data_IF_497082054801
#
_entry.id   IF_497082054801
#
_cell.length_a   1.000
_cell.length_b   1.000
_cell.length_c   1.000
_cell.angle_alpha   90.00
_cell.angle_beta   90.00
_cell.angle_gamma   90.00
#
_symmetry.space_group_name_H-M   'P 1'
#
loop_
_entity.id
_entity.type
_entity.pdbx_description
1 polymer ?
#
# COMPACT_ATOMS: atom_id res chain seq x y z
N UNK A 1 -46.16 -15.17 2.03
CA UNK A 1 -45.11 -14.27 1.97
C UNK A 1 -44.29 -13.78 2.76
N UNK A 2 -43.21 -14.13 2.05
CA UNK A 2 -41.96 -14.08 3.05
C UNK A 2 -41.62 -12.84 3.46
N UNK A 3 -41.45 -11.83 4.74
CA UNK A 3 -41.32 -10.91 4.88
C UNK A 3 -39.50 -10.91 4.67
N UNK A 4 -39.14 -9.85 3.65
CA UNK A 4 -37.90 -9.38 4.03
C UNK A 4 -37.29 -8.61 5.03
N UNK A 5 -36.65 -9.45 5.77
CA UNK A 5 -35.34 -8.48 7.17
C UNK A 5 -34.80 -7.52 6.26
N UNK A 6 -34.78 -6.42 6.92
CA UNK A 6 -34.51 -4.95 6.95
C UNK A 6 -32.71 -5.58 7.23
N UNK A 7 -32.22 -4.77 6.14
CA UNK A 7 -30.56 -4.46 6.58
C UNK A 7 -30.09 -3.57 7.78
N UNK A 8 -29.51 -4.35 8.84
CA UNK A 8 -29.04 -3.23 9.59
C UNK A 8 -27.88 -2.47 8.66
N UNK A 9 -28.78 -1.46 8.63
CA UNK A 9 -27.47 0.39 8.48
C UNK A 9 -26.23 0.37 8.84
N UNK A 10 -25.23 -0.25 8.65
CA UNK A 10 -23.91 -0.41 9.25
C UNK A 10 -24.01 1.42 9.95
N UNK A 11 -24.04 1.33 11.65
CA UNK A 11 -23.71 2.72 12.60
C UNK A 11 -22.08 2.90 12.12
N UNK A 12 -21.67 4.02 11.51
CA UNK A 12 -21.06 4.88 11.01
C UNK A 12 -19.87 5.06 12.38
N UNK A 13 -18.79 3.80 12.65
CA UNK A 13 -17.77 4.47 13.56
C UNK A 13 -17.18 5.82 13.70
N UNK A 14 -17.65 6.50 14.56
CA UNK A 14 -16.55 7.82 14.82
C UNK A 14 -15.37 7.90 14.35
N UNK A 15 -14.80 9.04 13.66
CA UNK A 15 -13.87 8.90 13.05
C UNK A 15 -12.62 9.02 14.22
N UNK A 16 -11.39 8.09 14.38
CA UNK A 16 -10.55 7.89 14.78
C UNK A 16 -9.78 9.64 15.41
N UNK A 17 -10.06 10.11 14.77
CA UNK A 17 -9.76 11.47 14.77
C UNK A 17 -10.30 12.12 14.35
N UNK A 18 -10.65 13.93 14.47
CA UNK A 18 -11.22 15.09 14.30
C UNK A 18 -10.35 15.52 13.75
N UNK A 19 -10.63 16.02 12.42
CA UNK A 19 -9.61 16.81 11.54
C UNK A 19 -10.36 18.21 10.65
N UNK A 20 -10.94 18.49 11.15
CA UNK A 20 -11.73 19.96 11.03
C UNK A 20 -10.73 20.75 11.12
N UNK A 21 -10.82 22.01 9.85
CA UNK A 21 -10.01 23.18 10.37
C UNK A 21 -10.61 23.95 11.72
N UNK A 22 -11.49 23.56 11.83
CA UNK A 22 -11.98 23.93 13.73
C UNK A 22 -11.87 23.43 14.67
N UNK A 23 -11.36 22.41 15.01
CA UNK A 23 -10.64 21.49 15.72
C UNK A 23 -9.14 21.58 15.82
N UNK A 24 -8.75 21.98 14.87
CA UNK A 24 -6.97 22.16 14.40
C UNK A 24 -6.33 23.50 14.48
N UNK A 25 -7.08 24.54 14.10
CA UNK A 25 -7.36 26.01 14.47
C UNK A 25 -6.87 26.77 15.69
N UNK A 26 -7.28 25.99 17.05
CA UNK A 26 -7.07 26.75 18.59
C UNK A 26 -5.66 25.75 18.89
N UNK A 27 -5.39 25.31 17.84
CA UNK A 27 -3.79 24.95 17.94
C UNK A 27 -2.57 25.42 17.04
N UNK A 28 -2.96 26.09 16.33
CA UNK A 28 -2.30 26.87 15.56
C UNK A 28 -1.70 25.87 14.76
N UNK A 29 -2.20 24.80 13.86
CA UNK A 29 -1.45 23.54 12.58
C UNK A 29 -2.71 23.49 11.80
N UNK A 30 -2.29 22.82 10.77
CA UNK A 30 -3.33 22.25 9.80
C UNK A 30 -2.69 20.73 9.83
N UNK A 31 -3.76 20.26 9.40
CA UNK A 31 -3.82 18.70 9.29
C UNK A 31 -2.33 18.65 7.79
N UNK A 32 -1.72 17.38 8.86
CA UNK A 32 -0.49 17.23 8.19
C UNK A 32 0.60 17.89 8.04
N UNK A 33 0.43 18.80 9.24
CA UNK A 33 1.55 19.68 9.80
C UNK A 33 2.98 19.27 10.51
N UNK A 34 3.91 19.55 10.05
CA UNK A 34 5.10 18.84 10.77
C UNK A 34 5.25 19.52 11.81
N UNK A 35 5.56 18.98 12.96
CA UNK A 35 5.54 19.60 14.76
C UNK A 35 7.26 19.29 14.99
N UNK A 36 7.52 20.15 15.49
CA UNK A 36 8.85 19.98 16.40
C UNK A 36 8.43 20.29 17.68
N UNK A 37 8.92 19.26 18.25
CA UNK A 37 8.79 18.69 19.93
C UNK A 37 9.96 19.81 20.41
N UNK A 38 9.70 20.12 21.84
CA UNK A 38 10.67 20.71 22.66
C UNK A 38 12.18 20.31 22.77
N UNK A 39 11.95 19.12 22.59
CA UNK A 39 12.91 17.48 22.68
C UNK A 39 13.38 17.65 21.30
N UNK A 40 13.57 18.04 19.98
CA UNK A 40 13.65 18.31 19.04
C UNK A 40 13.26 16.82 18.04
N UNK A 41 12.21 16.22 18.50
CA UNK A 41 11.71 15.47 17.62
C UNK A 41 10.64 15.53 16.67
N UNK A 42 10.64 15.46 15.76
CA UNK A 42 9.86 16.01 14.11
C UNK A 42 8.51 14.79 14.10
N UNK A 43 7.37 15.52 14.60
CA UNK A 43 6.26 14.88 14.03
C UNK A 43 4.78 15.32 13.36
N UNK A 44 4.01 13.97 12.46
CA UNK A 44 2.88 14.85 11.48
C UNK A 44 1.95 14.60 12.44
N UNK A 45 0.87 15.81 12.46
CA UNK A 45 -0.32 16.35 12.40
C UNK A 45 -1.25 15.50 11.87
N UNK A 46 -2.07 14.61 12.70
CA UNK A 46 -2.98 13.15 12.46
C UNK A 46 -3.97 13.88 12.57
N UNK A 47 -4.67 14.96 13.67
CA UNK A 47 -5.80 15.57 14.17
C UNK A 47 -5.92 15.11 15.33
N UNK A 48 -7.33 15.78 16.41
CA UNK A 48 -7.40 16.15 17.49
C UNK A 48 -8.04 14.66 17.83
N UNK A 49 -8.08 14.33 19.16
CA UNK A 49 -9.11 13.60 20.37
C UNK A 49 -9.39 14.28 21.49
N UNK A 50 -10.91 14.59 21.71
CA UNK A 50 -11.41 15.01 22.61
C UNK A 50 -11.93 13.72 23.90
N UNK A 51 -11.79 13.91 25.22
CA UNK A 51 -12.28 13.17 26.55
C UNK A 51 -13.58 12.99 26.36
N UNK A 52 -14.34 13.95 25.80
CA UNK A 52 -15.83 14.09 25.69
C UNK A 52 -16.13 14.71 24.53
N UNK A 53 -17.58 14.62 23.59
CA UNK A 53 -17.27 15.27 22.45
C UNK A 53 -17.76 16.97 22.49
N UNK A 54 -18.79 16.38 23.64
CA UNK A 54 -19.51 18.16 23.88
C UNK A 54 -18.24 18.82 24.96
N UNK A 55 -17.49 18.23 25.17
CA UNK A 55 -15.97 18.77 25.55
C UNK A 55 -15.08 19.64 24.53
N UNK A 56 -14.81 20.22 24.09
CA UNK A 56 -13.97 21.07 23.25
C UNK A 56 -12.64 21.45 23.75
N UNK A 57 -12.83 21.52 24.88
CA UNK A 57 -11.86 22.06 25.80
C UNK A 57 -11.10 20.77 26.12
N UNK A 58 -11.42 19.93 25.93
CA UNK A 58 -10.86 18.37 26.10
C UNK A 58 -9.57 18.06 25.48
N UNK A 59 -9.94 19.19 24.06
CA UNK A 59 -8.96 18.78 22.72
C UNK A 59 -7.75 18.54 23.32
N UNK A 60 -6.83 17.34 22.92
CA UNK A 60 -5.80 17.08 22.58
C UNK A 60 -5.14 16.70 20.89
N UNK A 61 -4.13 17.66 20.75
CA UNK A 61 -3.41 17.17 19.38
C UNK A 61 -2.73 15.99 19.08
N UNK A 62 -3.07 14.67 18.34
CA UNK A 62 -2.61 13.90 18.26
C UNK A 62 -1.15 14.08 16.94
N UNK A 63 0.06 13.37 17.18
CA UNK A 63 0.56 13.44 15.72
C UNK A 63 1.45 11.76 15.59
N UNK A 64 2.20 12.02 14.71
CA UNK A 64 2.33 10.11 14.24
C UNK A 64 4.02 10.99 13.95
N UNK A 65 5.11 9.93 14.56
CA UNK A 65 6.24 9.87 14.35
C UNK A 65 6.63 9.16 13.54
N UNK A 66 7.91 9.26 12.99
CA UNK A 66 8.41 8.43 12.13
C UNK A 66 7.94 6.59 12.81
N UNK A 67 7.97 5.93 11.95
CA UNK A 67 7.68 4.60 12.19
C UNK A 67 6.16 4.01 12.70
N UNK A 68 5.22 5.01 12.43
CA UNK A 68 3.86 4.86 12.77
C UNK A 68 3.56 5.07 13.92
N UNK A 69 4.44 5.24 15.13
CA UNK A 69 4.09 5.83 16.51
C UNK A 69 3.43 6.91 16.82
N UNK A 70 1.74 6.97 17.31
CA UNK A 70 0.81 7.81 17.19
C UNK A 70 0.66 8.21 18.80
N UNK A 71 1.09 9.79 19.27
CA UNK A 71 0.94 9.88 20.26
C UNK A 71 0.13 10.66 20.55
N UNK A 72 -0.04 11.51 21.51
CA UNK A 72 -0.86 13.15 22.00
C UNK A 72 0.28 13.78 22.39
N UNK A 73 0.19 15.43 22.54
CA UNK A 73 0.87 16.24 22.42
C UNK A 73 0.65 16.37 23.78
N UNK A 74 1.66 16.76 24.49
CA UNK A 74 1.45 16.88 26.22
C UNK A 74 0.35 18.28 26.43
N UNK A 75 0.84 19.46 25.93
CA UNK A 75 -0.36 20.50 25.82
C UNK A 75 -1.62 20.18 25.38
N UNK A 76 -2.42 20.28 26.72
CA UNK A 76 -3.98 20.41 25.80
C UNK A 76 -4.33 21.84 25.59
N UNK A 77 -5.90 22.05 24.91
CA UNK A 77 -6.08 23.35 24.81
C UNK A 77 -5.96 24.32 25.45
N UNK A 78 -6.56 23.99 26.59
CA UNK A 78 -6.42 24.55 27.61
C UNK A 78 -5.02 25.30 28.36
N UNK A 79 -4.44 24.69 27.99
CA UNK A 79 -3.20 25.10 28.58
C UNK A 79 -1.87 26.41 27.79
N UNK A 80 -2.79 26.74 27.37
CA UNK A 80 -2.71 27.78 26.36
C UNK A 80 -1.75 27.50 25.06
N UNK A 81 -1.05 28.73 23.95
CA UNK A 81 -1.05 28.16 22.93
C UNK A 81 0.03 27.76 22.84
N UNK A 82 0.31 26.59 22.01
CA UNK A 82 1.08 25.16 22.05
C UNK A 82 2.52 25.95 21.78
N UNK A 83 3.06 26.51 21.54
CA UNK A 83 4.09 27.65 20.80
C UNK A 83 4.97 27.88 22.16
N UNK A 84 3.81 28.16 22.95
CA UNK A 84 4.79 28.54 24.34
C UNK A 84 4.88 27.56 24.97
N UNK A 85 4.40 25.88 25.00
CA UNK A 85 5.17 25.30 25.59
C UNK A 85 6.60 24.58 24.60
N UNK A 86 6.85 25.85 23.63
CA UNK A 86 8.35 24.59 23.12
C UNK A 86 8.05 24.16 21.60
N UNK A 87 6.94 23.59 21.39
CA UNK A 87 6.23 23.33 19.78
C UNK A 87 6.51 24.18 18.76
N UNK A 88 6.62 23.83 17.84
CA UNK A 88 6.62 24.66 16.87
C UNK A 88 6.69 23.81 15.28
N UNK A 89 6.18 24.97 14.25
CA UNK A 89 5.70 24.27 13.39
C UNK A 89 6.72 23.92 12.75
N UNK A 90 7.17 23.27 11.62
CA UNK A 90 8.33 23.43 10.89
C UNK A 90 8.32 24.36 9.49
N UNK A 91 9.27 24.78 9.18
CA UNK A 91 9.27 25.45 7.81
C UNK A 91 8.62 24.81 6.66
N UNK A 92 8.13 25.86 5.52
CA UNK A 92 7.35 24.70 4.39
C UNK A 92 8.48 24.87 3.92
N UNK A 93 9.66 24.29 3.48
CA UNK A 93 10.69 23.34 2.81
C UNK A 93 10.54 22.43 3.69
N UNK A 94 10.56 22.15 4.90
CA UNK A 94 10.54 20.42 5.47
C UNK A 94 9.16 19.51 5.22
N UNK A 95 7.92 20.30 4.68
CA UNK A 95 6.56 19.81 4.09
C UNK A 95 7.28 18.96 2.75
N UNK A 96 7.64 20.24 2.09
CA UNK A 96 7.58 19.96 0.70
C UNK A 96 8.77 18.93 0.28
N UNK A 97 10.07 18.92 1.41
CA UNK A 97 10.74 17.83 1.12
C UNK A 97 10.15 16.40 1.55
N UNK A 98 9.28 16.08 2.83
CA UNK A 98 8.65 14.91 3.19
C UNK A 98 7.98 14.55 1.49
N UNK A 99 6.92 15.20 1.21
CA UNK A 99 6.51 15.19 0.10
C UNK A 99 7.42 14.55 -1.06
N UNK A 100 8.57 15.16 -1.68
CA UNK A 100 9.84 14.83 -2.75
C UNK A 100 9.83 13.18 -1.66
N UNK A 101 10.39 13.34 -0.88
CA UNK A 101 10.65 11.60 -0.24
C UNK A 101 9.82 10.88 -0.27
N UNK A 102 8.49 11.21 -0.37
CA UNK A 102 7.40 10.02 -0.53
C UNK A 102 7.39 9.78 -1.83
N UNK A 103 7.60 10.87 -2.86
CA UNK A 103 7.29 10.67 -4.15
C UNK A 103 8.59 9.64 -4.89
N UNK A 104 9.60 10.00 -4.42
CA UNK A 104 10.92 9.07 -4.70
C UNK A 104 10.54 7.71 -4.29
N UNK A 105 10.02 7.41 -3.15
CA UNK A 105 9.65 6.53 -2.26
C UNK A 105 9.10 5.36 -3.20
N UNK A 106 7.69 5.86 -3.50
CA UNK A 106 6.51 5.34 -4.44
C UNK A 106 7.43 5.02 -5.71
N UNK A 107 8.14 6.30 -6.88
CA UNK A 107 8.89 5.89 -7.58
C UNK A 107 9.68 4.93 -7.78
N UNK A 108 10.55 3.92 -6.91
CA UNK A 108 11.11 3.22 -6.63
C UNK A 108 10.08 2.13 -6.41
N UNK A 109 9.55 1.89 -5.36
CA UNK A 109 8.49 0.75 -4.94
C UNK A 109 7.76 0.53 -6.43
N UNK A 110 7.45 1.73 -7.56
CA UNK A 110 6.59 1.35 -9.21
C UNK A 110 7.75 0.55 -9.60
N UNK A 111 8.58 0.92 -9.62
CA UNK A 111 10.09 0.30 -10.87
C UNK A 111 10.54 -0.79 -10.22
N UNK A 112 10.34 -1.16 -8.86
CA UNK A 112 10.76 -2.64 -8.38
C UNK A 112 9.69 -3.69 -8.80
N UNK A 113 8.25 -2.91 -8.86
CA UNK A 113 7.30 -3.78 -9.02
C UNK A 113 7.06 -3.80 -10.18
N UNK A 114 7.49 -2.86 -11.40
CA UNK A 114 8.09 -3.07 -12.75
C UNK A 114 8.54 -4.39 -13.20
N UNK A 115 10.22 -4.26 -12.81
CA UNK A 115 11.47 -5.16 -12.56
C UNK A 115 10.56 -6.77 -12.34
N UNK A 116 10.20 -6.57 -11.25
CA UNK A 116 9.01 -7.87 -10.91
C UNK A 116 8.33 -8.44 -11.57
N UNK A 117 7.46 -7.70 -12.32
CA UNK A 117 6.60 -7.54 -12.95
C UNK A 117 7.36 -9.11 -14.56
N UNK A 118 8.17 -7.84 -15.00
CA UNK A 118 9.14 -8.39 -16.64
C UNK A 118 9.63 -9.98 -15.86
N UNK A 119 10.32 -9.63 -14.80
CA UNK A 119 10.99 -11.38 -14.81
C UNK A 119 10.00 -12.17 -14.46
N UNK A 120 8.87 -11.96 -13.54
CA UNK A 120 7.64 -12.97 -13.63
C UNK A 120 7.19 -13.41 -15.03
N UNK A 121 6.63 -12.67 -16.13
CA UNK A 121 6.82 -12.60 -17.30
C UNK A 121 7.90 -13.49 -18.11
N UNK A 122 9.11 -13.12 -17.81
CA UNK A 122 10.44 -14.19 -18.54
C UNK A 122 9.80 -15.32 -18.29
N UNK A 123 10.17 -15.74 -16.94
CA UNK A 123 9.76 -17.43 -15.96
C UNK A 123 8.77 -17.97 -16.89
N UNK A 124 7.35 -17.11 -17.36
CA UNK A 124 6.12 -17.28 -17.54
C UNK A 124 6.99 -18.16 -18.90
N UNK A 125 6.88 -17.32 -19.63
CA UNK A 125 7.70 -17.78 -21.16
C UNK A 125 8.54 -18.58 -21.47
N UNK A 126 9.93 -18.77 -20.66
CA UNK A 126 10.40 -19.98 -20.78
C UNK A 126 9.91 -21.34 -20.14
N UNK A 127 9.23 -21.19 -19.14
CA UNK A 127 8.53 -22.66 -18.40
C UNK A 127 7.18 -23.15 -19.56
N UNK A 128 6.45 -22.00 -20.55
CA UNK A 128 5.64 -22.41 -21.59
C UNK A 128 6.38 -22.79 -22.49
N UNK A 129 7.96 -22.69 -22.93
CA UNK A 129 8.78 -22.87 -24.08
C UNK A 129 9.43 -24.54 -24.06
N UNK A 130 9.33 -24.44 -22.52
CA UNK A 130 9.77 -26.16 -22.10
C UNK A 130 8.71 -27.24 -22.17
N UNK A 131 7.53 -26.72 -21.76
CA UNK A 131 6.26 -27.45 -21.94
C UNK A 131 6.33 -27.79 -23.41
N UNK A 132 6.24 -26.94 -24.32
CA UNK A 132 5.61 -26.87 -25.90
C UNK A 132 7.05 -28.23 -26.65
N UNK A 133 8.81 -28.04 -25.92
CA UNK A 133 9.21 -28.97 -26.28
C UNK A 133 9.29 -30.03 -25.58
N UNK A 134 8.35 -30.29 -24.14
CA UNK A 134 8.54 -31.63 -23.89
C UNK A 134 7.13 -32.29 -24.26
N UNK A 135 6.17 -31.16 -25.15
CA UNK A 135 5.03 -31.81 -26.07
C UNK A 135 5.34 -32.52 -27.38
N UNK A 136 6.28 -31.77 -28.15
CA UNK A 136 6.88 -31.80 -28.99
C UNK A 136 7.71 -33.60 -29.08
N UNK A 137 8.31 -32.97 -28.11
CA UNK A 137 9.29 -34.71 -27.91
C UNK A 137 8.21 -35.95 -28.20
N UNK A 138 6.58 -35.73 -26.88
CA UNK A 138 6.09 -36.72 -26.82
C UNK A 138 5.11 -37.52 -28.05
N UNK A 139 5.72 -36.32 -28.92
CA UNK A 139 4.66 -36.40 -30.49
C UNK A 139 5.72 -37.66 -31.38
N UNK A 140 6.57 -36.75 -31.48
CA UNK A 140 8.04 -37.65 -32.32
C UNK A 140 7.72 -39.09 -31.84
N UNK A 141 7.78 -39.80 -30.66
CA UNK A 141 7.56 -41.02 -30.40
C UNK A 141 6.25 -42.28 -30.82
N UNK A 142 5.62 -41.01 -31.95
CA UNK A 142 4.17 -41.93 -31.43
C UNK A 142 3.89 -42.04 -33.45
N UNK A 143 5.03 -41.88 -34.27
CA UNK A 143 5.36 -42.15 -35.62
C UNK A 143 5.28 -43.24 -35.83
N UNK A 144 4.12 -43.58 -36.63
CA UNK A 144 3.78 -45.15 -36.97
C UNK A 144 4.56 -45.64 -37.99
N UNK A 145 4.82 -47.55 -37.99
CA UNK A 145 6.15 -47.83 -38.64
C UNK A 145 5.96 -48.05 -40.14
N UNK A 146 6.36 -48.02 -40.80
CA UNK A 146 6.38 -48.00 -42.49
C UNK A 146 5.92 -49.35 -43.23
N UNK A 147 5.01 -49.58 -44.11
CA UNK A 147 4.18 -50.64 -44.65
C UNK A 147 5.65 -51.40 -45.00
N UNK A 148 5.06 -52.86 -45.04
CA UNK A 148 5.90 -53.94 -45.48
C UNK A 148 6.83 -53.87 -47.29
N UNK A 149 7.64 -54.44 -47.11
CA UNK A 149 8.23 -54.68 -48.81
C UNK A 149 7.63 -55.12 -49.17
N UNK A 150 7.02 -55.16 -50.50
CA UNK A 150 6.77 -56.68 -51.00
C UNK A 150 7.86 -57.42 -51.81
N UNK A 151 7.43 -59.12 -51.44
CA UNK A 151 8.68 -60.15 -51.82
C UNK A 151 8.59 -60.09 -53.45
N UNK A 152 9.24 -59.93 -53.75
CA UNK A 152 9.69 -60.66 -55.22
C UNK A 152 9.51 -62.26 -55.32
N UNK A 153 8.90 -62.86 -56.01
CA UNK A 153 9.02 -64.50 -56.42
C UNK A 153 9.90 -64.30 -57.46
N UNK A 154 10.91 -65.32 -57.53
CA UNK A 154 11.70 -66.12 -58.40
C UNK A 154 11.23 -66.79 -59.45
N UNK A 155 11.51 -66.74 -60.68
CA UNK A 155 11.29 -67.71 -61.72
C UNK A 155 12.12 -68.39 -62.20
N UNK A 156 12.94 -69.63 -61.84
CA UNK A 156 13.70 -70.57 -62.17
C UNK A 156 14.30 -71.10 -63.47
N UNK A 157 15.33 -71.37 -64.06
CA UNK A 157 15.28 -71.33 -65.55
C UNK A 157 14.88 -72.46 -65.81
N UNK A 158 14.51 -73.08 -66.95
CA UNK A 158 14.77 -74.23 -68.04
C UNK A 158 14.20 -73.35 -69.54
#
# INVERSE_FOLDING_TARGET
MPKKKGGRKGKARAPAFYTGDQDLAPFGFKLRDIVQTPLGLKGTVIGVKYDSPENRESARLWVEYPGGKQSPLEPRLQAGFIGQHGYRRCPEAEHIWRDVCDIRQKMKEAEEARLAAEERARLRLEALALEAEKAAKKNKGKAKPKPPAEKRPETAPA
#
